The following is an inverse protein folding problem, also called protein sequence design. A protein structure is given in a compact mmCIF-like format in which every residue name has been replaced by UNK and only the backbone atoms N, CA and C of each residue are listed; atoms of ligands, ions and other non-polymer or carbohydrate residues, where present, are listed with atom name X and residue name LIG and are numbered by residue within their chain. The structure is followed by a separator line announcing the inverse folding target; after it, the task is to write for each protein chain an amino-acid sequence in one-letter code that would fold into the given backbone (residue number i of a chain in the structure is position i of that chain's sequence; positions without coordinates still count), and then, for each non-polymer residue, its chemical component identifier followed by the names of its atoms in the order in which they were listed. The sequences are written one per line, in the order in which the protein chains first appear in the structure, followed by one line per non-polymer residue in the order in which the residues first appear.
data_IF_743199061874
#
_entry.id   IF_743199061874
#
_cell.length_a   1.000
_cell.length_b   1.000
_cell.length_c   1.000
_cell.angle_alpha   90.00
_cell.angle_beta   90.00
_cell.angle_gamma   90.00
#
_symmetry.space_group_name_H-M   'P 1'
#
loop_
_entity.id
_entity.type
_entity.pdbx_description
1 polymer ?
#
# COMPACT_ATOMS: atom_id res chain seq x y z
N UNK A 1 -8.13 3.21 6.27
CA UNK A 1 -8.30 4.19 4.77
C UNK A 1 -7.19 4.98 4.95
N UNK A 2 -6.90 4.90 3.34
CA UNK A 2 -5.33 5.30 2.64
C UNK A 2 -6.36 6.24 1.81
N UNK A 3 -6.15 7.91 1.38
CA UNK A 3 -6.39 8.37 0.43
C UNK A 3 -4.88 8.86 -0.36
N UNK A 4 -4.71 9.74 -1.83
CA UNK A 4 -3.56 10.59 -2.16
C UNK A 4 -2.79 11.30 -1.06
N UNK A 5 -2.12 11.00 -1.14
CA UNK A 5 -0.70 11.48 -0.15
C UNK A 5 -1.09 10.79 1.26
N UNK A 6 -1.08 9.96 1.48
CA UNK A 6 -1.25 8.90 2.44
C UNK A 6 0.48 8.96 2.51
N UNK A 7 1.53 8.36 3.30
CA UNK A 7 2.87 7.49 3.83
C UNK A 7 1.94 6.40 4.14
N UNK A 8 2.68 5.22 3.67
CA UNK A 8 2.93 3.88 3.85
C UNK A 8 4.03 2.85 4.39
N UNK A 9 4.14 1.99 5.80
CA UNK A 9 5.12 1.56 5.63
C UNK A 9 5.13 0.64 4.62
N UNK A 10 6.54 -0.48 3.98
CA UNK A 10 5.81 -1.45 3.35
C UNK A 10 5.87 -2.76 4.18
N UNK A 11 5.39 -3.74 3.46
CA UNK A 11 4.89 -4.97 4.57
C UNK A 11 5.68 -6.14 3.73
N UNK A 12 6.71 -6.18 2.90
CA UNK A 12 7.37 -6.99 2.05
C UNK A 12 8.85 -7.07 1.93
N UNK A 13 9.61 -8.23 1.84
CA UNK A 13 10.87 -8.12 1.74
C UNK A 13 11.49 -7.03 0.22
N UNK A 14 10.53 -6.30 -0.56
CA UNK A 14 11.23 -5.91 -1.57
C UNK A 14 11.85 -4.96 -1.08
N UNK A 15 12.16 -4.36 0.23
CA UNK A 15 13.18 -3.29 0.51
C UNK A 15 12.90 -1.99 0.35
N UNK A 16 12.15 -1.27 -0.24
CA UNK A 16 11.15 -0.47 -0.18
C UNK A 16 11.04 0.01 1.50
N UNK A 17 11.32 1.01 2.01
CA UNK A 17 10.92 1.51 3.15
C UNK A 17 9.58 2.18 3.58
N UNK A 18 9.37 3.47 2.40
CA UNK A 18 8.05 4.59 2.39
C UNK A 18 7.31 4.54 1.31
N UNK A 19 6.30 4.04 0.98
CA UNK A 19 5.30 4.45 -0.05
C UNK A 19 4.91 5.77 -0.21
N UNK A 20 4.54 6.44 -0.55
CA UNK A 20 3.24 7.61 -1.01
C UNK A 20 2.08 7.55 -1.87
N UNK A 21 1.39 6.96 -1.32
CA UNK A 21 -0.42 6.91 -2.65
C UNK A 21 -0.59 7.97 -3.22
N UNK A 22 -0.69 7.87 -4.24
CA UNK A 22 -0.68 8.89 -5.31
C UNK A 22 -1.89 8.75 -6.50
N UNK A 23 -2.26 7.01 -5.91
CA UNK A 23 -3.92 6.92 -6.80
C UNK A 23 -4.50 5.86 -6.77
N UNK A 24 -6.03 6.05 -6.29
CA UNK A 24 -6.62 4.76 -5.71
C UNK A 24 -6.74 4.03 -6.90
N UNK A 25 -7.11 2.65 -7.49
CA UNK A 25 -7.57 2.00 -8.83
C UNK A 25 -8.72 1.58 -8.22
N UNK A 26 -10.14 1.66 -9.07
CA UNK A 26 -11.17 1.57 -9.17
C UNK A 26 -12.25 1.93 -9.64
N UNK A 27 -13.28 1.35 -9.61
CA UNK A 27 -14.39 2.16 -9.88
C UNK A 27 -14.71 3.99 -9.75
N UNK A 28 -15.36 4.75 -10.63
CA UNK A 28 -14.92 6.06 -11.05
C UNK A 28 -14.81 7.02 -9.23
N UNK A 29 -14.12 7.48 -9.19
CA UNK A 29 -13.97 9.12 -7.94
C UNK A 29 -13.74 8.03 -6.62
N UNK A 30 -13.13 7.30 -6.71
CA UNK A 30 -12.84 6.41 -5.23
C UNK A 30 -11.84 7.31 -4.46
N UNK A 31 -12.33 7.86 -3.10
CA UNK A 31 -11.78 8.87 -2.41
C UNK A 31 -10.65 7.83 -1.77
N UNK A 32 -11.23 6.70 -1.18
CA UNK A 32 -10.53 5.95 -0.24
C UNK A 32 -10.10 4.45 -0.94
N UNK A 33 -9.23 4.02 -0.20
CA UNK A 33 -8.80 2.66 -0.02
C UNK A 33 -8.61 1.86 0.96
N UNK A 34 -9.12 0.88 1.44
CA UNK A 34 -9.15 -0.50 2.27
C UNK A 34 -8.32 -1.38 2.29
N UNK A 35 -8.31 -2.23 3.39
CA UNK A 35 -7.31 -3.70 3.19
C UNK A 35 -7.70 -4.54 2.07
N UNK A 36 -6.42 -4.70 1.16
CA UNK A 36 -7.42 -5.40 0.02
C UNK A 36 -7.26 -4.67 -1.32
N UNK A 37 -7.11 -3.31 -0.87
CA UNK A 37 -7.29 -2.50 -2.26
C UNK A 37 -6.08 -2.34 -3.25
N UNK A 38 -6.43 -1.92 -4.00
CA UNK A 38 -4.78 -1.54 -5.08
C UNK A 38 -4.84 -0.57 -5.07
N UNK A 39 -3.69 0.05 -4.65
CA UNK A 39 -3.26 1.66 -4.77
C UNK A 39 -1.68 2.22 -5.62
N UNK A 40 -1.93 2.60 -6.42
CA UNK A 40 -0.56 3.36 -7.39
C UNK A 40 0.25 4.28 -6.72
N UNK A 41 1.27 4.19 -5.99
CA UNK A 41 2.20 4.82 -5.08
C UNK A 41 3.55 4.86 -5.53
N UNK A 42 3.79 6.37 -5.28
CA UNK A 42 5.56 6.27 -5.33
C UNK A 42 6.68 5.91 -4.49
N UNK A 43 7.32 5.58 -4.68
CA UNK A 43 8.49 5.21 -3.71
C UNK A 43 9.36 6.35 -2.97
N UNK A 44 9.10 6.68 -1.76
CA UNK A 44 9.37 7.22 -1.08
C UNK A 44 11.22 7.49 -0.61
N UNK A 45 11.75 6.07 -0.33
CA UNK A 45 12.19 5.75 0.37
C UNK A 45 12.58 3.82 0.12
N UNK A 46 14.05 3.72 -0.06
CA UNK A 46 14.33 2.72 -0.26
C UNK A 46 15.96 1.98 0.04
N UNK A 47 16.05 1.00 0.40
CA UNK A 47 17.58 0.53 0.07
C UNK A 47 18.96 0.76 -1.09
N UNK A 48 19.75 1.00 -1.19
CA UNK A 48 20.49 1.69 -2.09
C UNK A 48 20.80 0.30 -2.68
N UNK A 49 21.40 0.28 -4.11
CA UNK A 49 21.71 -0.89 -5.09
C UNK A 49 20.89 -1.83 -5.03
N UNK A 50 19.24 -1.45 -5.05
CA UNK A 50 18.24 -2.55 -5.26
C UNK A 50 17.31 -2.21 -6.88
N UNK A 51 17.06 -3.08 -6.98
CA UNK A 51 15.94 -2.74 -8.49
C UNK A 51 14.88 -2.16 -8.37
N UNK A 52 14.34 -1.43 -6.89
CA UNK A 52 13.57 -0.41 -6.70
C UNK A 52 13.85 0.89 -6.63
N UNK A 53 13.60 1.62 -7.36
CA UNK A 53 14.42 3.26 -6.95
C UNK A 53 13.73 4.26 -6.43
N UNK A 54 14.06 4.93 -5.76
CA UNK A 54 13.69 6.47 -4.99
C UNK A 54 12.60 6.98 -6.11
N UNK A 55 11.79 7.51 -6.14
CA UNK A 55 11.03 8.01 -7.02
C UNK A 55 10.22 6.97 -8.20
N UNK A 56 10.25 5.68 -8.19
CA UNK A 56 10.05 4.89 -8.93
C UNK A 56 8.27 4.56 -8.92
N UNK A 57 7.58 4.55 -9.71
CA UNK A 57 6.01 4.33 -9.58
C UNK A 57 5.57 2.86 -9.12
N UNK A 58 5.53 2.53 -8.94
CA UNK A 58 4.65 0.89 -8.53
C UNK A 58 3.24 1.14 -8.14
N UNK A 59 2.75 -0.26 -8.14
CA UNK A 59 1.03 -0.48 -7.54
C UNK A 59 1.55 -1.46 -6.32
N UNK A 60 1.08 -1.41 -5.34
CA UNK A 60 0.71 -1.88 -4.13
C UNK A 60 -0.36 -2.01 -3.59
N UNK A 61 -0.75 -3.54 -2.78
CA UNK A 61 -1.83 -3.42 -1.89
C UNK A 61 -2.01 -3.83 -0.63
N UNK A 62 -2.87 -2.61 0.07
CA UNK A 62 -2.99 -2.08 1.25
C UNK A 62 -3.44 -3.36 2.26
N UNK A 63 -2.09 -3.78 2.78
CA UNK A 63 -2.54 -4.65 3.98
C UNK A 63 -3.24 -4.16 5.51
N UNK A 64 -2.41 -3.69 6.11
CA UNK A 64 -3.00 -2.96 7.08
C UNK A 64 -3.22 -1.63 7.16
N UNK A 65 -4.51 -1.12 7.80
CA UNK A 65 -4.33 0.23 8.16
C UNK A 65 -4.89 0.62 9.49
N UNK A 66 -4.73 2.22 9.84
CA UNK A 66 -5.12 2.44 11.43
C UNK A 66 -6.80 2.85 11.06
N UNK A 67 -7.11 2.96 10.50
CA UNK A 67 -8.64 3.22 10.41
C UNK A 67 -9.16 1.40 11.19
N UNK A 68 -10.34 1.97 11.71
CA UNK A 68 -11.13 -0.06 11.83
C UNK A 68 -11.70 -0.27 11.02
N UNK A 69 -12.06 -1.67 10.92
CA UNK A 69 -12.46 -2.07 9.64
C UNK A 69 -13.13 -3.24 10.37
N UNK A 70 -14.92 -2.95 10.07
CA UNK A 70 -15.48 -3.78 10.71
C UNK A 70 -15.76 -4.59 9.68
N UNK A 71 -16.01 -6.22 10.51
CA UNK A 71 -16.15 -7.71 9.87
C UNK A 71 -17.36 -8.20 10.27
N UNK A 72 -18.24 -8.99 8.82
CA UNK A 72 -19.64 -8.97 8.75
C UNK A 72 -19.99 -9.27 10.21
N UNK A 73 -19.22 -10.01 10.95
CA UNK A 73 -19.44 -10.60 12.20
C UNK A 73 -19.23 -10.12 13.59
N UNK A 74 -18.99 -8.32 13.26
CA UNK A 74 -19.39 -7.13 14.00
C UNK A 74 -17.95 -7.22 14.77
N UNK A 75 -16.87 -7.99 14.53
CA UNK A 75 -15.53 -7.58 15.33
C UNK A 75 -14.73 -6.37 14.41
N UNK A 76 -14.31 -5.69 15.32
CA UNK A 76 -13.04 -4.38 14.42
C UNK A 76 -11.92 -4.70 14.60
N UNK A 77 -11.08 -4.46 13.51
CA UNK A 77 -9.86 -4.85 13.41
C UNK A 77 -9.26 -3.62 12.87
N UNK A 78 -8.12 -3.20 14.03
CA UNK A 78 -7.89 -2.04 13.64
C UNK A 78 -5.74 -2.33 13.80
N UNK A 79 -5.06 -2.04 12.98
CA UNK A 79 -3.17 -1.66 12.92
C UNK A 79 -3.01 -0.68 13.64
N UNK A 80 -1.70 -0.71 14.26
CA UNK A 80 -1.24 0.33 14.63
C UNK A 80 -0.38 1.56 13.44
N UNK A 81 -0.46 1.03 12.14
CA UNK A 81 0.32 1.49 10.90
C UNK A 81 -0.87 1.40 9.77
N UNK A 82 -0.29 2.78 8.95
CA UNK A 82 -0.84 1.78 7.87
C UNK A 82 0.77 1.42 6.76
N UNK A 83 -0.14 -0.03 5.68
CA UNK A 83 0.79 -0.35 5.05
C UNK A 83 0.44 -1.21 4.16
N UNK A 84 1.62 -1.67 3.26
CA UNK A 84 1.33 -1.95 1.35
C UNK A 84 2.81 -3.11 1.37
N UNK A 85 1.79 -3.59 0.58
CA UNK A 85 2.81 -4.97 -0.22
C UNK A 85 2.90 -4.23 -1.85
N UNK A 86 4.52 -3.99 -2.33
CA UNK A 86 4.48 -4.38 -3.39
C UNK A 86 4.20 -4.92 -4.32
N UNK A 87 2.87 -5.13 -5.52
CA UNK A 87 2.97 -5.98 -6.46
C UNK A 87 3.61 -5.81 -8.22
N UNK A 88 3.63 -6.66 -8.41
CA UNK A 88 3.62 -6.64 -9.82
C UNK A 88 2.13 -6.37 -10.75
N UNK A 89 2.27 -6.18 -12.26
CA UNK A 89 1.16 -5.95 -13.00
C UNK A 89 0.06 -6.85 -12.96
N UNK A 90 0.25 -8.79 -12.93
CA UNK A 90 -0.32 -9.65 -12.54
C UNK A 90 -0.66 -9.58 -10.96
N UNK A 91 -0.12 -8.85 -9.89
CA UNK A 91 -0.92 -8.93 -8.90
C UNK A 91 -0.23 -10.00 -7.86
N UNK A 92 1.39 -10.07 -8.12
CA UNK A 92 2.15 -11.02 -7.44
C UNK A 92 2.99 -9.96 -6.74
N UNK A 93 3.45 -9.89 -5.46
CA UNK A 93 4.17 -9.71 -4.62
C UNK A 93 5.32 -9.72 -5.37
N UNK A 94 6.66 -8.53 -5.27
CA UNK A 94 7.77 -7.94 -5.98
C UNK A 94 8.86 -8.60 -4.65
N UNK A 95 8.60 -8.54 -3.40
CA UNK A 95 9.15 -8.87 -2.27
C UNK A 95 8.80 -10.69 -2.57
N UNK A 96 9.71 -11.46 -1.95
CA UNK A 96 10.05 -12.76 -1.73
C UNK A 96 9.51 -13.08 0.03
#
# INVERSE_FOLDING_TARGET
MIQSQTHLNVADDSRARELMCIRIIGVSNRRYAHIGDVIVVVIKGAVPNMPLEISEVVRAVVVHTCKEHILDNGMIIRYDDNAAVVIDHEGNPKGT
#
